data_IF_169429050715
#
_entry.id   IF_169429050715
#
_cell.length_a   1.000
_cell.length_b   1.000
_cell.length_c   1.000
_cell.angle_alpha   90.00
_cell.angle_beta   90.00
_cell.angle_gamma   90.00
#
_symmetry.space_group_name_H-M   'P 1'
#
loop_
_entity.id
_entity.type
_entity.pdbx_description
1 polymer ?
#
# COMPACT_ATOMS: atom_id res chain seq x y z
N UNK A 1 -9.86 0.77 -4.35
CA UNK A 1 -8.90 1.54 -3.84
C UNK A 1 -8.18 1.92 -5.11
N UNK A 2 -7.19 1.51 -5.85
CA UNK A 2 -6.66 2.00 -6.98
C UNK A 2 -7.62 3.36 -7.61
N UNK A 3 -8.75 2.78 -8.22
CA UNK A 3 -9.14 3.55 -8.90
C UNK A 3 -9.95 4.70 -8.11
N UNK A 4 -9.86 4.67 -6.91
CA UNK A 4 -10.12 6.02 -5.87
C UNK A 4 -9.02 6.98 -5.68
N UNK A 5 -7.77 6.47 -5.76
CA UNK A 5 -6.21 7.60 -6.07
C UNK A 5 -6.56 7.67 -6.78
N UNK A 6 -6.97 7.20 -8.15
CA UNK A 6 -6.17 7.99 -9.40
C UNK A 6 -7.25 9.36 -9.83
N UNK A 7 -8.84 8.63 -9.00
CA UNK A 7 -9.85 10.24 -9.23
C UNK A 7 -9.72 10.85 -8.46
N UNK A 8 -8.92 10.68 -7.57
CA UNK A 8 -8.28 11.96 -6.03
C UNK A 8 -7.17 12.80 -6.80
N UNK A 9 -6.82 12.55 -8.13
CA UNK A 9 -5.71 13.41 -9.23
C UNK A 9 -4.30 12.72 -8.61
N UNK A 10 -3.93 11.78 -7.80
CA UNK A 10 -2.67 10.90 -7.44
C UNK A 10 -1.98 10.30 -8.81
N UNK A 11 -1.00 10.32 -8.77
CA UNK A 11 -0.27 9.54 -10.17
C UNK A 11 -0.51 8.26 -9.92
N UNK A 12 -1.40 7.21 -10.53
CA UNK A 12 -1.38 6.20 -10.19
C UNK A 12 -0.77 4.94 -11.24
N UNK A 13 0.53 4.27 -10.43
CA UNK A 13 1.05 3.16 -11.09
C UNK A 13 0.94 1.68 -10.67
N UNK A 14 0.54 1.21 -11.59
CA UNK A 14 0.19 0.19 -11.40
C UNK A 14 0.62 -1.52 -11.81
N UNK A 15 1.00 -2.65 -11.06
CA UNK A 15 1.31 -3.81 -11.58
C UNK A 15 0.94 -4.92 -10.54
N UNK A 16 0.61 -5.94 -11.10
CA UNK A 16 0.24 -7.49 -10.62
C UNK A 16 0.65 -8.47 -11.81
N UNK A 17 0.86 -9.22 -10.61
CA UNK A 17 1.48 -10.75 -10.80
C UNK A 17 0.61 -11.41 -12.14
N UNK A 18 -0.75 -11.26 -12.22
CA UNK A 18 -1.07 -11.38 -13.31
C UNK A 18 -2.00 -10.49 -13.80
N UNK A 19 -1.97 -9.91 -15.54
CA UNK A 19 -2.07 -9.27 -15.71
C UNK A 19 -3.64 -8.72 -15.95
N UNK A 20 -4.43 -9.84 -15.98
CA UNK A 20 -6.05 -9.74 -15.97
C UNK A 20 -6.44 -8.98 -14.36
N UNK A 21 -5.65 -9.17 -13.43
CA UNK A 21 -6.13 -8.17 -12.64
C UNK A 21 -6.17 -6.77 -12.44
N UNK A 22 -5.31 -6.12 -13.58
CA UNK A 22 -5.47 -4.90 -13.66
C UNK A 22 -6.96 -4.14 -14.70
N UNK A 23 -7.14 -5.43 -15.44
CA UNK A 23 -8.62 -5.07 -16.10
C UNK A 23 -9.87 -4.21 -15.18
N UNK A 24 -9.98 -4.46 -13.98
CA UNK A 24 -10.76 -4.01 -13.19
C UNK A 24 -10.07 -2.39 -12.73
N UNK A 25 -9.57 -1.80 -13.24
CA UNK A 25 -8.75 -0.34 -13.61
C UNK A 25 -9.65 0.51 -14.95
N UNK A 26 -10.42 -0.63 -15.91
CA UNK A 26 -10.83 -0.02 -16.45
C UNK A 26 -10.21 1.15 -17.89
N UNK A 27 -10.73 2.25 -17.64
CA UNK A 27 -9.93 3.25 -18.76
C UNK A 27 -9.38 4.33 -17.63
N UNK A 28 -9.65 4.36 -16.47
CA UNK A 28 -8.69 5.10 -15.16
C UNK A 28 -7.43 5.49 -15.83
N UNK A 29 -6.89 6.66 -15.65
CA UNK A 29 -5.55 7.08 -16.01
C UNK A 29 -4.41 6.17 -14.96
N UNK A 30 -3.40 5.41 -15.56
CA UNK A 30 -2.39 5.08 -14.96
C UNK A 30 -1.43 4.45 -15.75
N UNK A 31 -0.19 4.71 -14.85
CA UNK A 31 0.91 4.16 -15.89
C UNK A 31 1.13 2.44 -15.14
N UNK A 32 1.05 1.42 -16.13
CA UNK A 32 1.52 0.10 -16.09
C UNK A 32 2.49 0.19 -16.22
N UNK A 33 3.41 -0.64 -15.44
CA UNK A 33 4.68 -1.12 -15.20
C UNK A 33 5.17 -2.84 -15.48
N UNK A 34 6.11 -3.00 -16.19
CA UNK A 34 6.07 -4.42 -16.68
C UNK A 34 6.62 -5.54 -15.34
N UNK A 35 7.28 -4.89 -14.29
CA UNK A 35 7.81 -5.59 -13.71
C UNK A 35 7.46 -4.97 -11.94
N UNK A 36 7.55 -5.21 -10.55
CA UNK A 36 7.15 -4.52 -9.21
C UNK A 36 8.74 -3.98 -9.27
N UNK A 37 9.36 -4.47 -9.61
CA UNK A 37 10.84 -3.36 -9.24
C UNK A 37 10.43 -1.55 -10.10
N UNK A 38 10.28 -1.90 -11.35
CA UNK A 38 10.62 -0.48 -12.28
C UNK A 38 9.27 0.41 -11.48
N UNK A 39 7.99 -0.44 -10.79
CA UNK A 39 7.05 0.66 -10.08
C UNK A 39 7.64 0.70 -9.05
N UNK A 40 8.40 0.14 -8.49
CA UNK A 40 8.81 0.31 -7.06
C UNK A 40 9.55 1.79 -7.02
N UNK A 41 10.38 1.53 -7.91
CA UNK A 41 11.76 2.77 -8.18
C UNK A 41 11.02 4.28 -8.65
N UNK A 42 9.50 4.20 -9.16
CA UNK A 42 8.90 5.58 -9.58
C UNK A 42 7.63 6.14 -8.43
N UNK A 43 7.45 5.49 -7.37
CA UNK A 43 6.29 5.46 -6.36
C UNK A 43 7.59 5.92 -4.97
N UNK A 44 6.51 7.11 -4.08
CA UNK A 44 6.82 7.50 -3.32
C UNK A 44 6.24 6.70 -2.22
N UNK A 45 4.82 6.27 -2.31
CA UNK A 45 4.10 5.44 -1.59
C UNK A 45 3.68 4.38 -2.26
N UNK A 46 4.40 2.68 -1.82
CA UNK A 46 4.01 1.50 -2.68
C UNK A 46 2.54 0.84 -1.77
N UNK A 47 1.44 0.83 -2.29
CA UNK A 47 0.41 0.18 -1.92
C UNK A 47 0.62 -1.34 -2.54
N UNK A 48 0.28 -2.14 -1.18
CA UNK A 48 0.30 -3.74 -1.67
C UNK A 48 -1.14 -4.16 -1.34
N UNK A 49 -1.69 -4.72 -2.01
CA UNK A 49 -2.59 -5.64 -2.01
C UNK A 49 -2.89 -7.00 -2.76
N UNK A 50 -1.91 -7.98 -2.02
CA UNK A 50 -1.73 -9.07 -1.83
C UNK A 50 -2.83 -10.19 -1.26
N UNK A 51 -2.96 -11.62 -1.04
CA UNK A 51 -3.73 -12.75 -0.78
C UNK A 51 -2.97 -12.75 0.11
N UNK A 52 -1.62 -12.85 0.84
CA UNK A 52 -1.21 -13.52 2.17
C UNK A 52 -0.19 -13.00 2.64
N UNK A 53 0.40 -13.20 3.63
CA UNK A 53 1.69 -12.58 4.39
C UNK A 53 3.15 -13.15 3.82
N UNK A 54 2.67 -14.22 3.04
CA UNK A 54 4.25 -14.91 2.41
C UNK A 54 4.19 -13.85 0.95
N UNK A 55 2.86 -13.68 0.60
CA UNK A 55 2.87 -12.62 -0.98
C UNK A 55 3.77 -11.52 -0.30
N UNK A 56 2.99 -11.05 0.37
CA UNK A 56 3.68 -9.85 0.96
C UNK A 56 5.04 -9.66 1.06
N UNK A 57 5.90 -10.60 2.31
CA UNK A 57 7.21 -10.94 2.24
C UNK A 57 8.25 -11.34 0.97
N UNK A 58 7.39 -12.07 0.41
CA UNK A 58 8.27 -11.96 -0.89
C UNK A 58 8.15 -10.98 -1.94
N UNK A 59 7.29 -10.37 -2.04
CA UNK A 59 7.12 -9.44 -3.01
C UNK A 59 7.79 -7.59 -2.36
N UNK A 60 7.90 -7.72 -1.14
CA UNK A 60 9.11 -6.63 -0.51
C UNK A 60 10.48 -7.17 -0.46
N UNK A 61 10.61 -8.40 -0.12
CA UNK A 61 12.18 -8.64 -0.81
C UNK A 61 12.49 -8.35 -2.05
N UNK A 62 12.06 -8.78 -3.48
CA UNK A 62 11.66 -8.86 -4.47
C UNK A 62 12.40 -7.25 -5.28
N UNK A 63 11.48 -6.41 -4.40
CA UNK A 63 11.40 -5.03 -4.52
C UNK A 63 12.50 -4.19 -3.52
N UNK A 64 12.61 -4.80 -2.91
CA UNK A 64 13.37 -3.85 -1.70
C UNK A 64 14.67 -3.57 -2.19
N UNK A 65 15.45 -3.58 -3.74
CA UNK A 65 16.68 -2.96 -3.54
C UNK A 65 15.95 -1.97 -4.58
N UNK A 66 15.01 -1.99 -5.58
CA UNK A 66 14.66 -0.67 -6.40
C UNK A 66 13.79 0.18 -5.55
N UNK A 67 13.13 0.02 -4.35
CA UNK A 67 12.61 1.34 -3.84
C UNK A 67 13.63 2.49 -3.20
N UNK A 68 13.74 3.57 -3.47
CA UNK A 68 14.33 4.91 -3.25
C UNK A 68 14.24 5.23 -1.76
N UNK A 69 15.38 5.39 -1.26
CA UNK A 69 15.17 6.29 0.17
C UNK A 69 14.04 7.29 0.64
N UNK A 70 13.22 6.69 1.73
CA UNK A 70 12.29 7.70 2.01
C UNK A 70 11.00 7.20 1.28
N UNK A 71 10.86 6.05 0.85
CA UNK A 71 9.91 5.29 0.35
C UNK A 71 9.09 5.16 1.49
N UNK A 72 7.42 5.24 1.36
CA UNK A 72 6.92 4.52 2.21
C UNK A 72 5.91 2.83 1.45
N UNK A 73 6.39 1.96 1.92
CA UNK A 73 5.75 0.54 1.64
C UNK A 73 4.70 0.45 2.28
N UNK A 74 2.80 -0.31 2.02
CA UNK A 74 2.14 0.33 2.92
C UNK A 74 1.15 -1.09 2.52
N UNK A 75 0.93 -2.13 3.27
CA UNK A 75 0.54 -3.46 3.66
C UNK A 75 -0.97 -2.94 3.80
N UNK A 76 -1.98 -3.03 2.64
CA UNK A 76 -3.55 -2.80 3.09
C UNK A 76 -4.36 -4.59 3.35
N UNK A 77 -3.46 -5.59 3.19
CA UNK A 77 -4.44 -7.17 3.71
C UNK A 77 -4.17 -7.43 5.09
N UNK A 78 -4.64 -8.30 5.19
CA UNK A 78 -4.82 -8.47 6.67
C UNK A 78 -3.59 -9.91 6.74
N UNK A 79 -2.91 -9.34 7.60
CA UNK A 79 -1.27 -9.98 7.86
C UNK A 79 -1.36 -9.99 9.67
N UNK A 80 -0.15 -10.57 10.04
CA UNK A 80 -0.14 -11.20 11.35
C UNK A 80 1.29 -9.35 11.77
N UNK A 81 0.78 -9.11 12.93
CA UNK A 81 1.51 -7.70 13.41
C UNK A 81 3.02 -8.16 13.71
N UNK A 82 3.20 -9.29 13.92
CA UNK A 82 4.57 -9.54 14.30
C UNK A 82 5.67 -9.74 12.09
N UNK A 83 4.46 -9.99 11.31
CA UNK A 83 5.20 -9.70 9.98
C UNK A 83 5.35 -8.18 9.31
N UNK A 84 4.48 -7.41 9.69
CA UNK A 84 4.43 -5.80 10.09
C UNK A 84 5.74 -5.36 10.66
N UNK A 85 5.80 -5.85 11.72
CA UNK A 85 7.34 -5.44 12.41
C UNK A 85 8.75 -5.81 11.86
N UNK A 86 8.45 -6.65 11.60
CA UNK A 86 9.62 -7.47 10.70
C UNK A 86 10.08 -7.34 9.59
N UNK A 87 9.36 -6.74 8.49
CA UNK A 87 9.03 -5.73 7.50
C UNK A 87 9.91 -4.71 7.63
N UNK A 88 8.83 -3.32 8.32
CA UNK A 88 9.57 -2.53 9.26
C UNK A 88 11.41 -2.24 9.88
N UNK A 89 11.61 -3.56 10.09
CA UNK A 89 13.49 -3.82 10.42
C UNK A 89 13.86 -3.78 9.43
N UNK A 90 13.49 -4.98 8.54
CA UNK A 90 13.93 -5.46 7.22
C UNK A 90 14.28 -4.03 6.05
N UNK A 91 13.16 -3.21 6.04
CA UNK A 91 12.74 -2.18 5.11
C UNK A 91 13.75 -0.90 5.70
N UNK A 92 14.00 -0.55 6.93
CA UNK A 92 14.66 0.50 7.73
C UNK A 92 15.96 0.94 7.62
N UNK A 93 16.48 -0.70 7.13
CA UNK A 93 18.08 -0.07 6.33
C UNK A 93 18.23 0.16 4.83
N UNK A 94 17.17 0.30 4.06
CA UNK A 94 17.51 1.37 3.34
C UNK A 94 16.54 2.53 3.08
N UNK A 95 16.43 2.97 4.43
CA UNK A 95 15.45 4.78 4.86
C UNK A 95 14.13 4.46 4.08
N UNK A 96 13.54 3.04 4.10
CA UNK A 96 12.17 2.69 3.77
C UNK A 96 11.52 2.82 4.81
N UNK A 97 10.03 3.50 5.07
CA UNK A 97 9.31 2.90 6.19
C UNK A 97 8.46 1.93 5.61
N UNK A 98 7.65 1.46 6.65
CA UNK A 98 6.86 0.54 6.13
C UNK A 98 5.68 0.56 7.14
N UNK A 99 4.26 0.51 7.06
CA UNK A 99 3.31 0.46 7.80
C UNK A 99 2.04 -0.78 7.34
N UNK A 100 1.52 -1.54 8.35
CA UNK A 100 0.11 -1.74 7.76
C UNK A 100 -1.17 -0.96 8.28
N UNK A 101 -1.81 -1.18 7.09
CA UNK A 101 -2.93 -0.44 6.88
C UNK A 101 -4.21 -1.15 6.59
N UNK A 102 -4.69 -2.11 6.83
CA UNK A 102 -6.00 -3.09 6.96
C UNK A 102 -7.11 -1.98 7.01
N UNK A 103 -7.77 -2.75 6.07
CA UNK A 103 -9.26 -1.73 5.83
C UNK A 103 -10.29 -2.73 5.99
N UNK A 104 -11.45 -2.10 6.57
CA UNK A 104 -12.85 -2.44 6.95
C UNK A 104 -13.64 -1.97 6.01
N UNK A 105 -14.83 -2.84 5.68
CA UNK A 105 -16.13 -2.38 4.73
C UNK A 105 -16.30 -2.91 4.05
N UNK A 106 -15.37 -3.87 3.28
CA UNK A 106 -15.08 -4.73 2.17
C UNK A 106 -15.57 -3.82 1.01
N UNK A 107 -16.16 -5.21 -0.23
CA UNK A 107 -16.10 -3.67 -1.31
C UNK A 107 -17.20 -3.18 -1.50
N UNK A 108 -18.81 -3.05 -1.06
CA UNK A 108 -19.48 -1.68 -0.92
C UNK A 108 -19.06 -0.65 -0.78
N UNK A 109 -18.45 -0.71 0.74
CA UNK A 109 -17.66 0.78 1.28
C UNK A 109 -16.39 0.97 0.54
N UNK A 110 -15.58 -0.06 -0.07
CA UNK A 110 -14.70 0.43 -1.11
C UNK A 110 -14.86 1.01 -2.00
N UNK A 111 -16.20 1.06 -2.98
CA UNK A 111 -17.00 1.72 -4.10
C UNK A 111 -17.65 2.70 -3.58
N UNK A 112 -17.88 2.91 -2.36
CA UNK A 112 -18.71 3.87 -2.01
C UNK A 112 -17.74 4.61 -1.38
N UNK A 113 -16.35 4.64 -1.11
CA UNK A 113 -14.87 5.33 -0.84
C UNK A 113 -15.42 5.82 0.65
N UNK A 114 -15.91 4.53 1.36
CA UNK A 114 -15.94 4.97 3.10
C UNK A 114 -15.42 3.99 3.69
N UNK A 115 -14.67 3.36 3.44
CA UNK A 115 -13.74 2.35 4.20
C UNK A 115 -13.28 2.87 5.45
N UNK A 116 -12.75 1.91 6.29
CA UNK A 116 -12.09 2.24 7.58
C UNK A 116 -10.72 1.09 7.08
N UNK A 117 -9.82 2.71 6.94
CA UNK A 117 -8.43 2.31 7.26
C UNK A 117 -7.74 2.51 8.54
N UNK A 118 -7.14 1.34 9.10
CA UNK A 118 -6.78 1.24 10.59
C UNK A 118 -4.83 1.20 9.99
N UNK A 119 -4.23 2.09 10.57
CA UNK A 119 -2.65 2.25 10.80
C UNK A 119 -1.72 2.12 11.74
N UNK A 120 -1.00 0.87 11.56
CA UNK A 120 -0.14 0.64 12.43
C UNK A 120 1.31 1.10 11.35
N UNK A 121 2.26 1.65 12.52
CA UNK A 121 3.96 2.44 11.90
C UNK A 121 3.83 3.83 11.99
N UNK A 122 5.34 4.22 11.58
CA UNK A 122 5.61 5.56 11.69
C UNK A 122 4.66 7.06 12.05
N UNK A 123 4.49 7.52 12.82
CA UNK A 123 3.32 8.82 12.65
C UNK A 123 3.40 9.41 11.49
N UNK A 124 4.91 9.78 10.80
CA UNK A 124 5.67 10.58 9.89
C UNK A 124 5.27 9.92 8.24
N UNK A 125 5.29 9.07 8.23
CA UNK A 125 4.58 8.11 7.14
C UNK A 125 3.28 7.84 7.08
N UNK A 126 2.81 8.02 8.59
CA UNK A 126 1.00 7.87 8.26
C UNK A 126 0.77 9.22 7.94
N UNK A 127 0.61 10.07 7.94
CA UNK A 127 0.81 11.61 7.87
C UNK A 127 1.09 11.60 6.25
N UNK A 128 2.22 11.52 5.85
CA UNK A 128 2.46 11.40 4.70
C UNK A 128 1.21 10.70 3.44
N UNK A 129 0.93 9.35 3.85
CA UNK A 129 -0.58 8.37 3.39
C UNK A 129 -1.50 8.93 3.56
N UNK A 130 -1.79 9.99 3.97
CA UNK A 130 -3.54 10.39 4.91
C UNK A 130 -4.22 10.83 4.02
N UNK A 131 -3.84 11.48 2.82
CA UNK A 131 -4.16 11.68 1.62
C UNK A 131 -5.00 10.89 0.33
N UNK A 132 -3.46 9.77 0.55
CA UNK A 132 -4.24 8.58 -0.16
C UNK A 132 -4.79 7.60 0.34
N UNK A 133 -4.86 7.49 1.72
CA UNK A 133 -6.06 7.06 2.49
C UNK A 133 -7.44 7.37 2.54
N UNK A 134 -7.42 9.26 2.90
CA UNK A 134 -8.85 9.50 2.76
C UNK A 134 -9.13 9.46 1.09
N UNK A 135 -8.44 9.13 0.16
CA UNK A 135 -9.37 9.00 -1.56
C UNK A 135 -10.30 7.69 -1.64
N UNK A 136 -10.28 6.51 -0.65
CA UNK A 136 -10.90 5.22 -0.96
C UNK A 136 -11.63 5.21 1.06
N UNK A 137 -11.05 5.67 1.81
CA UNK A 137 -11.39 5.88 3.04
C UNK A 137 -12.47 6.78 4.01
N UNK A 138 -13.40 6.91 4.43
CA UNK A 138 -14.20 7.77 5.16
C UNK A 138 -13.42 8.31 6.68
N UNK A 139 -12.60 7.17 7.58
CA UNK A 139 -12.31 6.91 8.24
C UNK A 139 -10.84 6.55 8.56
N UNK A 140 -9.61 7.01 8.58
CA UNK A 140 -7.93 6.58 9.02
C UNK A 140 -8.21 7.12 10.06
N UNK A 141 -7.30 5.87 11.43
CA UNK A 141 -7.09 5.60 12.46
C UNK A 141 -6.21 5.58 12.86
N UNK A 142 -4.52 6.01 13.14
CA UNK A 142 -3.49 5.54 13.34
C UNK A 142 -3.79 4.95 15.17
N UNK A 143 -3.29 3.62 15.01
CA UNK A 143 -3.54 2.92 16.18
C UNK A 143 -1.98 2.51 16.98
N UNK A 144 -1.15 3.06 16.46
CA UNK A 144 0.31 2.66 17.01
C UNK A 144 1.73 2.55 16.24
N UNK A 145 2.63 1.93 16.65
CA UNK A 145 3.25 1.55 16.05
C UNK A 145 3.34 0.01 14.93
N UNK A 146 4.22 -0.12 14.33
CA UNK A 146 4.21 -1.43 13.18
C UNK A 146 3.36 -2.62 13.73
N UNK A 147 2.67 -3.42 12.95
CA UNK A 147 1.67 -4.21 13.65
C UNK A 147 0.41 -3.53 14.32
N UNK A 148 0.08 -2.59 14.91
CA UNK A 148 -0.84 -2.09 15.44
C UNK A 148 -2.48 -1.57 14.50
N UNK A 149 -2.52 -2.31 13.14
CA UNK A 149 -2.92 -1.83 12.18
C UNK A 149 -4.22 -2.98 12.10
#
# INVERSE_FOLDING_TARGET
MATAIAEAGFPLRAWAWRLASLDGLGKIPHQRHDTAGELAAACDIVCLCVRTDADVLQLVDQILQDLRPGTVVVNHGTGLPGNAVRLAQLCAKRDVEVMDAPVSGGRPAAEERRLTTMVGGPLSAAERCTLVFRSFSRHVVHLGEAGAG
#
